data_IF_360222407023
#
_entry.id   IF_360222407023
#
_cell.length_a   1.000
_cell.length_b   1.000
_cell.length_c   1.000
_cell.angle_alpha   90.00
_cell.angle_beta   90.00
_cell.angle_gamma   90.00
#
_symmetry.space_group_name_H-M   'P 1'
#
loop_
_entity.id
_entity.type
_entity.pdbx_description
1 polymer ?
#
# COMPACT_ATOMS: atom_id res chain seq x y z
N UNK A 1 44.30 -14.24 30.98
CA UNK A 1 44.13 -14.66 29.66
C UNK A 1 43.44 -15.87 29.20
N UNK A 2 41.81 -15.23 28.37
CA UNK A 2 41.21 -16.14 27.78
C UNK A 2 41.92 -17.12 26.80
N UNK A 3 42.01 -18.27 27.19
CA UNK A 3 42.33 -19.45 26.76
C UNK A 3 42.32 -19.97 24.97
N UNK A 4 43.73 -19.65 24.65
CA UNK A 4 44.36 -20.08 22.87
C UNK A 4 43.78 -20.87 22.21
N UNK A 5 43.02 -21.91 22.41
CA UNK A 5 43.68 -23.65 21.88
C UNK A 5 42.34 -23.87 20.89
N UNK A 6 42.31 -22.75 20.40
CA UNK A 6 41.29 -22.87 18.84
C UNK A 6 41.10 -21.65 17.79
N UNK A 7 41.35 -20.24 18.54
CA UNK A 7 40.89 -18.88 18.14
C UNK A 7 39.70 -18.94 17.55
N UNK A 8 38.70 -19.46 18.24
CA UNK A 8 37.19 -19.13 18.52
C UNK A 8 36.61 -18.81 19.51
N UNK A 9 35.74 -17.68 19.66
CA UNK A 9 35.16 -17.00 20.28
C UNK A 9 33.54 -17.24 19.89
N UNK A 10 32.63 -17.96 21.40
CA UNK A 10 31.32 -18.06 20.92
C UNK A 10 30.59 -16.96 21.53
N UNK A 11 29.67 -16.04 20.76
CA UNK A 11 28.82 -15.28 21.20
C UNK A 11 27.09 -15.69 21.31
N UNK A 12 26.69 -15.40 22.87
CA UNK A 12 25.53 -15.99 23.21
C UNK A 12 24.22 -15.26 22.39
N UNK A 13 23.50 -16.37 22.18
CA UNK A 13 22.29 -16.09 21.20
C UNK A 13 21.60 -14.62 21.63
N UNK A 14 21.67 -14.83 23.26
CA UNK A 14 20.39 -13.37 23.86
C UNK A 14 21.02 -12.31 23.70
N UNK A 15 22.81 -12.20 22.95
CA UNK A 15 23.37 -11.24 23.15
C UNK A 15 23.91 -10.70 21.45
N UNK A 16 23.24 -11.29 20.35
CA UNK A 16 23.38 -10.73 19.25
C UNK A 16 22.07 -10.70 18.76
N UNK A 17 21.58 -9.90 17.84
CA UNK A 17 20.07 -9.26 17.31
C UNK A 17 20.57 -9.50 15.56
N UNK A 18 19.12 -9.88 15.29
CA UNK A 18 19.07 -10.34 13.65
C UNK A 18 19.68 -8.85 13.49
N UNK A 19 20.14 -8.59 12.34
CA UNK A 19 20.49 -7.05 11.31
C UNK A 19 21.99 -6.35 12.41
N UNK A 20 22.62 -7.08 13.08
CA UNK A 20 23.32 -6.43 14.28
C UNK A 20 24.57 -7.00 13.60
N UNK A 21 25.70 -5.90 13.80
CA UNK A 21 27.09 -6.62 13.47
C UNK A 21 28.07 -7.00 14.34
N UNK A 22 28.53 -7.99 14.40
CA UNK A 22 29.75 -8.31 14.82
C UNK A 22 31.23 -8.14 14.10
N UNK A 23 32.55 -7.10 14.90
CA UNK A 23 33.22 -6.55 14.46
C UNK A 23 34.81 -6.92 15.59
N UNK A 24 35.96 -7.62 14.69
CA UNK A 24 36.98 -8.07 15.07
C UNK A 24 38.14 -7.11 14.28
N UNK A 25 39.44 -7.04 15.64
CA UNK A 25 40.41 -6.55 14.63
C UNK A 25 41.85 -6.90 15.81
N UNK A 26 42.48 -7.25 15.41
CA UNK A 26 44.09 -7.51 16.34
C UNK A 26 44.95 -6.52 16.63
N UNK A 27 45.63 -6.21 17.93
CA UNK A 27 46.79 -5.29 18.07
C UNK A 27 47.65 -5.92 18.44
N UNK A 28 49.25 -5.64 17.90
CA UNK A 28 50.13 -6.24 18.54
C UNK A 28 50.73 -5.44 19.87
N UNK A 29 51.99 -5.96 20.42
CA UNK A 29 52.24 -5.62 21.83
C UNK A 29 53.24 -3.74 21.50
N UNK A 30 53.27 -3.64 20.58
CA UNK A 30 54.26 -2.79 20.12
C UNK A 30 53.01 -1.37 19.93
N UNK A 31 51.58 -2.22 19.69
CA UNK A 31 50.55 -0.94 19.38
C UNK A 31 49.90 -0.99 17.99
N UNK A 32 50.78 -1.95 16.86
CA UNK A 32 50.11 -2.00 15.56
C UNK A 32 48.79 -2.18 15.38
N UNK A 33 47.66 -1.91 15.12
CA UNK A 33 46.42 -2.60 14.99
C UNK A 33 45.64 -2.75 13.70
N UNK A 34 45.35 -4.34 12.94
CA UNK A 34 44.62 -4.49 11.55
C UNK A 34 43.38 -3.68 11.43
N UNK A 35 43.31 -3.53 10.33
CA UNK A 35 41.72 -3.20 9.68
C UNK A 35 41.05 -3.86 10.53
N UNK A 36 39.76 -3.74 10.83
CA UNK A 36 38.24 -4.20 10.93
C UNK A 36 38.00 -5.04 10.30
N UNK A 37 37.52 -5.87 10.62
CA UNK A 37 36.25 -7.22 9.85
C UNK A 37 35.39 -7.27 10.57
N UNK A 38 34.39 -6.88 10.02
CA UNK A 38 32.78 -7.40 9.87
C UNK A 38 32.00 -8.36 9.56
N UNK A 39 31.13 -8.48 10.01
CA UNK A 39 30.22 -9.45 9.86
C UNK A 39 28.75 -9.40 10.64
N UNK A 40 27.69 -9.33 9.60
CA UNK A 40 26.66 -8.80 9.78
C UNK A 40 25.84 -10.43 10.01
N UNK A 41 25.02 -10.20 11.29
CA UNK A 41 24.03 -11.53 11.86
C UNK A 41 22.94 -11.17 10.62
N UNK A 42 22.13 -12.16 10.58
CA UNK A 42 21.08 -12.84 8.99
C UNK A 42 19.90 -12.91 10.17
N UNK A 43 18.94 -12.17 9.38
CA UNK A 43 17.79 -12.22 10.45
C UNK A 43 16.81 -13.89 10.06
N UNK A 44 16.18 -13.94 10.91
CA UNK A 44 15.02 -15.62 10.66
C UNK A 44 14.82 -15.25 9.46
N UNK A 45 14.14 -16.48 8.73
CA UNK A 45 12.62 -16.75 7.87
C UNK A 45 11.59 -16.62 9.04
N UNK A 46 10.76 -15.79 7.88
CA UNK A 46 9.20 -15.72 8.71
C UNK A 46 8.18 -16.93 7.89
N UNK A 47 7.64 -17.74 8.70
CA UNK A 47 6.71 -18.61 8.13
C UNK A 47 5.50 -18.36 8.17
N UNK A 48 5.08 -17.51 7.71
CA UNK A 48 3.57 -16.59 7.62
C UNK A 48 3.62 -15.69 6.66
N UNK A 49 2.40 -15.87 6.30
CA UNK A 49 1.96 -14.90 5.41
C UNK A 49 1.16 -13.50 5.62
N UNK A 50 1.69 -12.17 5.16
CA UNK A 50 1.59 -10.77 5.48
C UNK A 50 -0.43 -11.01 4.85
N UNK A 51 -0.76 -10.10 5.99
CA UNK A 51 -2.31 -9.66 5.52
C UNK A 51 -2.44 -8.30 5.04
N UNK A 52 -2.57 -8.02 3.36
CA UNK A 52 -3.30 -6.79 3.23
C UNK A 52 -4.69 -6.46 3.42
N UNK A 53 -5.31 -4.87 3.92
CA UNK A 53 -6.13 -4.59 3.64
C UNK A 53 -6.10 -3.26 3.14
N UNK A 54 -6.91 -2.62 2.17
CA UNK A 54 -6.94 -1.40 1.83
C UNK A 54 -8.77 -1.04 2.35
N UNK A 55 -8.14 -0.05 3.41
CA UNK A 55 -10.07 0.45 3.55
C UNK A 55 -10.90 0.98 2.73
N UNK A 56 -10.25 2.43 1.88
CA UNK A 56 -10.53 2.97 1.17
C UNK A 56 -11.43 2.22 0.12
N UNK A 57 -10.85 0.79 0.11
CA UNK A 57 -11.54 0.53 -1.67
C UNK A 57 -12.60 -0.84 -0.75
N UNK A 58 -12.85 -0.99 0.44
CA UNK A 58 -13.64 -1.51 0.62
C UNK A 58 -15.16 -2.50 0.34
N UNK A 59 -15.51 -1.19 -0.32
CA UNK A 59 -16.68 -1.66 -1.18
C UNK A 59 -16.34 -2.19 -2.50
N UNK A 60 -14.98 -2.51 -2.95
CA UNK A 60 -14.79 -2.53 -4.39
C UNK A 60 -14.40 -1.27 -5.44
N UNK A 61 -14.16 0.10 -4.86
CA UNK A 61 -13.78 0.61 -5.88
C UNK A 61 -13.15 1.78 -5.21
N UNK A 62 -12.29 2.68 -5.94
CA UNK A 62 -11.43 3.96 -5.34
C UNK A 62 -12.29 4.64 -6.52
N UNK A 63 -12.72 5.61 -5.81
CA UNK A 63 -13.27 6.97 -6.65
C UNK A 63 -12.34 8.20 -6.27
N UNK A 64 -12.97 9.25 -6.89
CA UNK A 64 -12.24 10.60 -7.15
C UNK A 64 -11.75 11.26 -5.57
N UNK A 65 -12.47 11.20 -4.73
CA UNK A 65 -12.27 11.63 -3.68
C UNK A 65 -11.31 10.60 -3.08
N UNK A 66 -11.13 9.69 -2.24
CA UNK A 66 -9.82 8.77 -2.02
C UNK A 66 -8.54 8.54 -2.72
N UNK A 67 -8.81 9.39 -3.65
CA UNK A 67 -7.30 9.09 -4.77
C UNK A 67 -6.89 10.47 -4.91
N UNK A 68 -7.40 11.94 -3.89
CA UNK A 68 -6.54 12.81 -3.82
C UNK A 68 -5.42 12.81 -3.26
N UNK A 69 -5.37 12.11 -1.87
CA UNK A 69 -4.12 12.23 -1.47
C UNK A 69 -3.12 10.45 -1.47
N UNK A 70 -4.00 9.80 -2.57
CA UNK A 70 -3.38 8.23 -2.73
C UNK A 70 -4.34 6.82 -2.00
N UNK A 71 -3.65 5.72 -2.08
CA UNK A 71 -4.75 4.89 -1.12
C UNK A 71 -3.78 4.60 0.23
N UNK A 72 -4.07 4.13 1.37
CA UNK A 72 -3.75 3.58 2.35
C UNK A 72 -3.92 1.88 2.55
N UNK A 73 -2.68 1.76 2.29
CA UNK A 73 -2.79 0.04 2.56
C UNK A 73 -2.35 -0.08 4.00
N UNK A 74 -2.60 -1.01 4.68
CA UNK A 74 -2.51 -1.12 5.89
C UNK A 74 -2.06 -2.40 5.75
N UNK A 75 -1.06 -3.37 6.42
CA UNK A 75 -0.39 -4.61 6.06
C UNK A 75 -0.21 -5.00 7.71
N UNK A 76 -1.00 -6.26 7.92
CA UNK A 76 -1.03 -6.94 9.25
C UNK A 76 0.77 -7.92 9.21
N UNK A 77 1.87 -7.30 9.79
CA UNK A 77 3.14 -8.22 9.49
C UNK A 77 3.08 -10.07 10.28
N UNK A 78 3.29 -10.68 9.75
CA UNK A 78 3.59 -12.21 10.39
C UNK A 78 4.52 -11.94 11.68
N UNK A 79 4.28 -12.78 12.87
CA UNK A 79 5.03 -13.24 13.49
C UNK A 79 6.31 -13.39 13.24
N UNK A 80 7.58 -12.73 13.68
CA UNK A 80 9.20 -13.03 13.39
C UNK A 80 9.35 -12.08 12.20
N UNK A 81 8.73 -11.25 12.31
CA UNK A 81 9.13 -10.00 11.16
C UNK A 81 9.98 -9.09 12.14
N UNK A 82 10.96 -8.60 11.79
CA UNK A 82 11.71 -7.83 12.83
C UNK A 82 12.52 -6.17 11.98
N UNK A 83 13.14 -5.92 11.77
CA UNK A 83 13.08 -4.43 11.95
C UNK A 83 14.35 -4.52 10.44
N UNK A 84 14.12 -3.91 9.53
CA UNK A 84 14.76 -4.23 8.17
C UNK A 84 13.97 -4.82 7.03
N UNK A 85 12.92 -5.62 7.40
CA UNK A 85 12.46 -6.19 6.52
C UNK A 85 11.90 -5.27 5.49
N UNK A 86 11.81 -5.95 4.25
CA UNK A 86 11.52 -4.96 3.23
C UNK A 86 10.24 -5.62 2.68
N UNK A 87 8.95 -4.70 2.97
CA UNK A 87 7.44 -4.42 2.28
C UNK A 87 7.24 -4.52 0.87
N UNK A 88 6.99 -5.27 -0.02
CA UNK A 88 6.66 -4.89 -1.15
C UNK A 88 5.23 -5.40 -1.63
N UNK A 89 4.29 -3.24 -2.11
CA UNK A 89 3.21 -3.68 -2.62
C UNK A 89 3.36 -3.49 -3.60
N UNK A 90 2.82 -4.95 -4.77
CA UNK A 90 2.48 -4.86 -6.06
C UNK A 90 1.32 -4.32 -6.83
N UNK A 91 1.27 -3.24 -7.07
CA UNK A 91 0.03 -2.84 -7.81
C UNK A 91 0.06 -3.13 -9.70
N UNK A 92 -0.84 -3.99 -10.00
CA UNK A 92 -1.74 -4.48 -11.16
C UNK A 92 -2.10 -3.54 -11.96
N UNK A 93 -1.79 -2.64 -12.66
CA UNK A 93 -3.00 -2.04 -13.44
C UNK A 93 -3.95 -2.43 -14.73
N UNK A 94 -4.99 -2.06 -14.59
CA UNK A 94 -5.67 -2.46 -15.80
C UNK A 94 -4.76 -3.13 -17.26
N UNK A 95 -4.01 -2.41 -17.77
CA UNK A 95 -3.10 -2.64 -18.77
C UNK A 95 -2.24 -3.70 -18.44
N UNK A 96 -2.64 -4.54 -17.01
CA UNK A 96 -0.99 -5.58 -16.86
C UNK A 96 0.18 -4.99 -16.20
N UNK A 97 0.16 -3.84 -16.73
CA UNK A 97 1.60 -2.97 -16.11
C UNK A 97 1.67 -2.85 -14.76
N UNK A 98 2.53 -2.67 -13.88
CA UNK A 98 2.99 -3.20 -12.37
C UNK A 98 3.99 -2.10 -12.09
N UNK A 99 3.76 -1.63 -10.90
CA UNK A 99 4.32 -1.16 -10.76
C UNK A 99 4.42 -1.00 -8.70
N UNK A 100 5.76 -0.94 -8.33
CA UNK A 100 5.95 -1.19 -7.06
C UNK A 100 6.05 -0.14 -5.50
N UNK A 101 5.73 -0.33 -4.71
CA UNK A 101 5.76 0.18 -3.60
C UNK A 101 6.53 -0.38 -2.55
N UNK A 102 7.53 0.09 -1.94
CA UNK A 102 8.18 -0.64 -0.95
C UNK A 102 8.16 0.04 0.48
N UNK A 103 8.49 -0.48 1.37
CA UNK A 103 8.31 0.06 2.80
C UNK A 103 9.55 -0.90 3.94
N UNK A 104 9.84 -0.46 4.85
CA UNK A 104 11.16 -0.91 5.37
C UNK A 104 11.08 -0.74 6.40
N UNK A 105 10.40 -1.89 7.09
CA UNK A 105 9.88 -2.52 8.37
C UNK A 105 10.68 -1.66 9.35
N UNK A 106 9.89 -0.63 10.60
CA UNK A 106 10.84 -0.04 11.71
C UNK A 106 10.75 -0.99 12.54
N UNK A 107 11.48 -0.98 13.80
CA UNK A 107 10.95 -1.68 14.94
C UNK A 107 10.31 -1.45 15.78
N UNK A 108 9.50 -0.17 15.35
CA UNK A 108 8.26 0.03 16.08
C UNK A 108 7.19 -0.63 15.63
N UNK A 109 7.03 -0.65 14.03
CA UNK A 109 6.40 -1.80 13.58
C UNK A 109 6.11 -2.93 13.62
N UNK A 110 7.45 -3.52 13.61
CA UNK A 110 7.76 -5.12 14.12
C UNK A 110 6.98 -5.58 15.66
N UNK A 111 7.46 -4.35 16.41
CA UNK A 111 6.74 -4.91 17.56
C UNK A 111 4.45 -4.21 17.64
N UNK A 112 5.01 -3.79 16.74
CA UNK A 112 3.05 -3.29 16.60
C UNK A 112 2.39 -4.37 16.04
N UNK A 113 3.36 -5.35 14.88
CA UNK A 113 3.01 -5.84 13.90
C UNK A 113 2.24 -5.40 12.82
N UNK A 114 2.13 -4.42 12.62
CA UNK A 114 1.71 -3.50 11.94
C UNK A 114 1.93 -2.41 11.32
N UNK A 115 1.68 -2.17 9.70
CA UNK A 115 1.95 -1.13 8.97
C UNK A 115 1.16 -0.11 8.39
N UNK A 116 1.38 1.12 7.99
CA UNK A 116 0.30 1.59 6.97
C UNK A 116 1.16 2.19 5.92
N UNK A 117 0.98 2.17 4.97
CA UNK A 117 1.93 2.18 3.61
C UNK A 117 0.83 2.97 2.33
N UNK A 118 1.61 4.26 1.74
CA UNK A 118 0.73 5.11 0.93
C UNK A 118 0.61 4.06 -0.57
N UNK A 119 -0.13 4.43 -1.29
CA UNK A 119 0.02 4.21 -2.49
C UNK A 119 -0.48 5.16 -3.36
N UNK A 120 0.48 5.46 -4.35
CA UNK A 120 0.34 7.07 -4.46
C UNK A 120 -0.36 6.54 -5.31
N UNK A 121 -0.93 8.01 -5.94
CA UNK A 121 -2.57 8.16 -6.90
C UNK A 121 -2.31 7.92 -8.21
N UNK A 122 -0.85 8.34 -8.50
CA UNK A 122 -0.42 7.60 -9.70
C UNK A 122 0.11 6.40 -10.09
N UNK A 123 0.07 5.38 -9.23
CA UNK A 123 0.35 4.35 -9.58
C UNK A 123 -0.67 2.91 -9.57
N UNK A 124 -2.09 3.66 -9.51
CA UNK A 124 -3.54 2.87 -9.86
C UNK A 124 -4.00 3.89 -11.49
N UNK A 125 -4.46 3.46 -11.79
CA UNK A 125 -5.06 3.42 -13.47
C UNK A 125 -6.89 3.64 -13.36
N UNK A 126 -7.63 4.03 -13.97
CA UNK A 126 -8.96 3.81 -14.10
C UNK A 126 -9.47 2.57 -14.76
N UNK A 127 -10.45 1.78 -13.78
CA UNK A 127 -10.79 0.71 -14.41
C UNK A 127 -10.28 -0.85 -13.34
N UNK A 128 -10.19 -1.83 -13.74
CA UNK A 128 -9.82 -3.04 -13.16
C UNK A 128 -8.49 -2.85 -12.07
N UNK A 129 -7.77 -2.40 -10.99
CA UNK A 129 -6.54 -2.55 -10.22
C UNK A 129 -6.30 -3.97 -9.38
N UNK A 130 -5.45 -4.12 -9.03
CA UNK A 130 -4.89 -5.28 -7.83
C UNK A 130 -3.81 -4.71 -7.01
N UNK A 131 -3.89 -4.98 -5.39
CA UNK A 131 -2.59 -4.75 -5.25
C UNK A 131 -2.37 -6.43 -4.60
N UNK A 132 -0.90 -6.36 -4.62
CA UNK A 132 -0.48 -8.03 -4.02
C UNK A 132 0.55 -7.51 -2.56
N UNK A 133 0.42 -7.83 -1.37
CA UNK A 133 1.58 -7.66 -0.99
C UNK A 133 2.75 -9.32 -0.32
N UNK A 134 4.24 -8.36 -0.32
CA UNK A 134 5.48 -9.66 0.19
C UNK A 134 6.25 -8.98 1.07
N UNK A 135 6.25 -9.61 1.85
CA UNK A 135 7.78 -9.63 2.87
C UNK A 135 8.79 -10.11 2.43
N UNK A 136 10.26 -9.61 2.78
CA UNK A 136 11.37 -10.43 2.76
C UNK A 136 12.23 -9.79 3.56
N UNK A 137 13.10 -10.51 4.64
CA UNK A 137 13.41 -10.60 5.63
C UNK A 137 15.10 -10.80 5.24
N UNK A 138 15.98 -10.23 4.54
CA UNK A 138 17.29 -10.40 3.93
C UNK A 138 17.13 -11.46 2.97
N UNK A 139 17.94 -12.20 3.07
CA UNK A 139 17.35 -13.61 2.07
C UNK A 139 16.48 -14.64 1.77
N UNK A 140 15.12 -14.17 3.19
CA UNK A 140 14.37 -15.15 3.46
C UNK A 140 13.48 -14.53 2.76
N UNK A 141 12.57 -14.50 2.00
CA UNK A 141 11.23 -14.09 1.44
C UNK A 141 10.20 -15.03 2.45
N UNK A 142 9.28 -14.42 2.94
CA UNK A 142 7.68 -15.27 3.21
C UNK A 142 7.30 -15.63 2.51
N UNK A 143 5.88 -16.53 2.70
CA UNK A 143 4.68 -16.99 2.19
C UNK A 143 3.95 -15.53 1.12
N UNK A 144 3.52 -15.49 0.24
CA UNK A 144 3.28 -14.66 -0.28
C UNK A 144 1.82 -14.00 0.15
N UNK A 145 1.41 -12.71 0.64
CA UNK A 145 0.01 -12.59 0.97
C UNK A 145 -0.64 -12.94 0.14
N UNK A 146 -2.30 -11.90 0.52
CA UNK A 146 -3.38 -11.96 -0.05
C UNK A 146 -3.25 -11.25 -1.37
N UNK A 147 -4.21 -10.23 -2.14
CA UNK A 147 -4.36 -9.89 -3.15
C UNK A 147 -5.62 -8.68 -2.64
N UNK A 148 -5.69 -7.50 -2.99
CA UNK A 148 -7.18 -6.80 -2.79
C UNK A 148 -6.84 -6.67 -4.52
N UNK A 149 -8.20 -6.59 -4.94
CA UNK A 149 -8.84 -5.97 -5.96
C UNK A 149 -9.96 -5.17 -6.12
N UNK A 150 -9.56 -4.21 -6.66
CA UNK A 150 -10.55 -2.88 -6.55
C UNK A 150 -11.07 -2.31 -8.22
N UNK A 151 -11.93 -1.69 -8.64
CA UNK A 151 -11.74 -0.63 -9.67
C UNK A 151 -11.95 0.78 -9.19
N UNK A 152 -11.21 1.27 -10.10
CA UNK A 152 -10.98 3.30 -9.86
C UNK A 152 -11.73 3.61 -10.70
N UNK A 153 -12.58 4.54 -10.31
CA UNK A 153 -13.43 5.34 -11.22
C UNK A 153 -13.07 6.87 -10.92
N UNK A 154 -12.27 7.74 -10.83
CA UNK A 154 -11.88 8.72 -10.77
C UNK A 154 -12.96 9.97 -11.59
N UNK A 155 -13.55 9.38 -12.28
CA UNK A 155 -14.83 10.56 -13.24
C UNK A 155 -15.83 11.06 -11.55
N UNK A 156 -16.06 12.25 -11.86
CA UNK A 156 -17.42 13.19 -11.66
C UNK A 156 -18.23 13.22 -12.45
N UNK A 157 -19.52 12.89 -12.43
CA UNK A 157 -20.56 13.46 -13.01
C UNK A 157 -20.65 14.38 -12.86
N UNK A 158 -20.75 14.97 -14.47
CA UNK A 158 -21.14 16.69 -14.77
C UNK A 158 -19.47 17.42 -14.54
N UNK A 159 -18.33 16.47 -14.28
CA UNK A 159 -17.52 17.32 -14.18
C UNK A 159 -16.63 17.24 -15.63
N UNK A 160 -16.68 18.59 -16.61
CA UNK A 160 -16.64 18.37 -18.05
C UNK A 160 -15.22 18.45 -18.38
N UNK A 161 -14.43 19.22 -17.28
CA UNK A 161 -13.16 19.98 -17.58
C UNK A 161 -11.92 18.91 -16.95
N UNK A 162 -12.65 18.16 -16.48
CA UNK A 162 -11.16 17.03 -15.35
C UNK A 162 -10.93 17.79 -14.30
N UNK A 163 -11.19 18.62 -13.69
CA UNK A 163 -10.59 19.72 -12.49
C UNK A 163 -11.00 18.61 -10.88
N UNK A 164 -12.11 17.78 -11.56
CA UNK A 164 -12.47 17.18 -9.94
C UNK A 164 -13.39 17.78 -9.32
N UNK A 165 -14.08 18.53 -9.97
CA UNK A 165 -15.14 19.13 -9.68
C UNK A 165 -16.21 19.31 -10.68
N UNK A 166 -17.46 19.38 -10.18
CA UNK A 166 -18.86 19.07 -10.82
C UNK A 166 -19.35 20.71 -11.63
N UNK A 167 -18.94 20.90 -13.06
CA UNK A 167 -19.22 21.84 -13.33
C UNK A 167 -21.29 21.86 -14.17
N UNK A 168 -21.55 20.90 -14.43
CA UNK A 168 -22.91 20.81 -14.54
C UNK A 168 -23.47 19.50 -14.21
N UNK A 169 -25.13 20.30 -13.66
CA UNK A 169 -25.93 19.77 -13.15
C UNK A 169 -26.81 18.77 -14.01
N UNK A 170 -27.47 17.98 -13.62
CA UNK A 170 -28.63 17.67 -14.50
C UNK A 170 -29.57 18.50 -14.30
N UNK A 171 -30.47 18.63 -15.57
CA UNK A 171 -31.71 19.33 -16.06
C UNK A 171 -33.02 18.87 -16.19
N UNK A 172 -33.91 19.25 -15.38
CA UNK A 172 -35.30 18.87 -15.87
C UNK A 172 -36.21 19.83 -16.18
N UNK A 173 -37.01 19.24 -17.12
CA UNK A 173 -38.09 19.80 -18.07
C UNK A 173 -39.58 19.77 -18.09
N UNK A 174 -40.23 20.28 -18.07
CA UNK A 174 -41.69 19.70 -18.25
C UNK A 174 -42.38 20.28 -19.93
N UNK A 175 -42.29 19.67 -20.92
CA UNK A 175 -42.52 20.91 -21.98
C UNK A 175 -43.75 21.38 -21.93
N UNK A 176 -45.12 20.48 -21.50
CA UNK A 176 -46.42 21.02 -21.88
C UNK A 176 -46.38 22.21 -21.00
N UNK A 177 -45.74 22.23 -19.62
CA UNK A 177 -46.05 23.12 -18.56
C UNK A 177 -45.32 24.31 -18.61
N UNK A 178 -45.30 24.96 -19.28
CA UNK A 178 -44.66 26.02 -19.62
C UNK A 178 -45.07 27.52 -18.47
N UNK A 179 -46.04 27.13 -18.06
CA UNK A 179 -46.75 28.66 -16.82
C UNK A 179 -46.82 27.98 -15.72
N UNK A 180 -46.10 26.17 -15.44
CA UNK A 180 -46.40 25.43 -14.34
C UNK A 180 -47.53 24.40 -14.68
N UNK A 181 -47.21 23.60 -13.84
CA UNK A 181 -48.40 22.47 -13.68
C UNK A 181 -49.92 22.24 -13.27
N UNK A 182 -50.84 22.22 -13.80
CA UNK A 182 -52.30 22.30 -13.48
C UNK A 182 -52.68 21.01 -13.70
N UNK A 183 -54.40 21.66 -13.53
CA UNK A 183 -55.14 20.21 -13.32
C UNK A 183 -55.66 19.21 -14.84
N UNK A 184 -55.08 20.42 -16.11
CA UNK A 184 -55.05 19.82 -16.99
C UNK A 184 -54.14 18.68 -17.98
N UNK A 185 -52.98 19.53 -17.66
CA UNK A 185 -51.83 18.04 -17.88
C UNK A 185 -51.81 17.47 -16.71
N UNK A 186 -52.60 17.08 -15.51
CA UNK A 186 -52.70 16.06 -14.58
C UNK A 186 -53.48 14.89 -15.05
N UNK A 187 -54.43 15.17 -16.05
CA UNK A 187 -55.28 13.85 -17.02
C UNK A 187 -54.81 12.79 -17.75
N UNK A 188 -53.56 13.14 -18.19
CA UNK A 188 -53.02 12.05 -18.70
C UNK A 188 -51.66 11.45 -18.09
N UNK A 189 -50.91 12.93 -17.03
CA UNK A 189 -49.95 12.62 -16.28
C UNK A 189 -49.01 13.16 -16.74
N UNK A 190 -48.16 13.78 -16.35
CA UNK A 190 -46.97 14.73 -16.59
C UNK A 190 -45.84 14.49 -17.53
N UNK A 191 -45.57 14.62 -18.51
CA UNK A 191 -44.00 14.57 -19.28
C UNK A 191 -43.38 15.33 -18.67
N UNK A 192 -42.04 14.32 -18.30
CA UNK A 192 -40.88 15.24 -17.92
C UNK A 192 -39.40 14.70 -19.34
N UNK A 193 -38.90 15.71 -19.22
CA UNK A 193 -37.69 15.51 -19.84
C UNK A 193 -36.72 15.53 -18.80
N UNK A 194 -35.61 14.84 -18.48
CA UNK A 194 -34.49 14.75 -18.01
C UNK A 194 -32.79 14.77 -18.73
N UNK A 195 -32.09 15.39 -18.84
CA UNK A 195 -30.79 16.02 -19.76
C UNK A 195 -30.01 15.07 -18.21
N UNK A 196 -29.01 14.20 -18.45
CA UNK A 196 -27.85 13.98 -17.08
C UNK A 196 -26.78 14.50 -17.68
N UNK A 197 -25.78 14.95 -16.66
CA UNK A 197 -24.67 15.28 -17.14
C UNK A 197 -23.59 14.40 -17.86
N UNK A 198 -22.45 14.48 -18.83
CA UNK A 198 -21.67 13.29 -19.16
C UNK A 198 -20.78 13.09 -17.72
N UNK A 199 -20.10 11.93 -17.72
CA UNK A 199 -19.41 11.48 -16.80
C UNK A 199 -20.25 10.62 -15.24
N UNK A 200 -21.63 10.53 -15.71
CA UNK A 200 -22.22 9.43 -15.12
C UNK A 200 -22.00 8.10 -15.77
N UNK A 201 -21.69 7.24 -15.35
CA UNK A 201 -21.09 5.91 -15.57
C UNK A 201 -21.71 5.06 -14.81
#
# INVERSE_FOLDING_TARGET
>A
MPDTDNNQVTIPNDKIKDNSDVTASAKDPSGNKSDDVTVTAKPDPVSDMPVLSIPEVDDGYANAEELKDGLQAEVTLPAGTVEGAEITLTVTRPDKTTETVTHTVTKDEAAAGKVSVDIPKDAVQNGQNSVDVSITQGNNPAKPGNKVDFAVDGQIPGDTDGDGTVDTTPVVTIPEATDGVNADELKDGVQTEVTVPGGSA
#
